data_IF_182087179261
#
_entry.id   IF_182087179261
#
_cell.length_a   1.000
_cell.length_b   1.000
_cell.length_c   1.000
_cell.angle_alpha   90.00
_cell.angle_beta   90.00
_cell.angle_gamma   90.00
#
_symmetry.space_group_name_H-M   'P 1'
#
loop_
_entity.id
_entity.type
_entity.pdbx_description
1 polymer ?
#
# COMPACT_ATOMS: atom_id res chain seq x y z
N UNK A 1 16.52 19.29 7.20
CA UNK A 1 15.54 18.46 7.54
C UNK A 1 14.45 18.94 8.70
N UNK A 2 13.14 18.82 7.91
CA UNK A 2 12.11 19.17 8.49
C UNK A 2 11.69 18.14 8.98
N UNK A 3 10.79 18.76 10.36
CA UNK A 3 10.58 17.74 11.24
C UNK A 3 8.91 17.07 10.88
N UNK A 4 8.97 15.65 11.19
CA UNK A 4 7.22 14.98 10.61
C UNK A 4 6.08 15.89 11.22
N UNK A 5 5.17 15.63 10.45
CA UNK A 5 3.89 16.48 11.44
C UNK A 5 3.11 15.17 12.37
N UNK A 6 3.71 14.27 12.23
CA UNK A 6 3.58 13.17 13.26
C UNK A 6 4.09 13.33 14.65
N UNK A 7 5.02 14.10 14.34
CA UNK A 7 5.96 14.69 15.53
C UNK A 7 5.81 15.76 16.01
N UNK A 8 5.27 16.54 15.53
CA UNK A 8 4.91 18.17 16.14
C UNK A 8 5.45 19.28 14.67
N UNK A 9 5.92 18.65 14.18
CA UNK A 9 6.26 19.60 12.93
C UNK A 9 5.66 19.68 11.68
N UNK A 10 6.25 20.21 10.22
CA UNK A 10 5.67 20.29 8.95
C UNK A 10 5.70 19.51 7.94
N UNK A 11 6.44 18.76 7.64
CA UNK A 11 6.80 17.61 6.76
C UNK A 11 5.61 16.65 7.24
N UNK A 12 4.90 16.33 5.81
CA UNK A 12 3.87 15.67 5.56
C UNK A 12 4.18 14.85 4.30
N UNK A 13 3.19 13.48 4.15
CA UNK A 13 3.85 12.78 2.92
C UNK A 13 2.98 13.54 1.73
N UNK A 14 3.79 13.58 0.59
CA UNK A 14 2.96 14.49 -0.66
C UNK A 14 2.01 13.86 -1.26
N UNK A 15 0.74 14.42 -1.61
CA UNK A 15 0.14 13.78 -1.93
C UNK A 15 -0.42 13.15 -3.01
N UNK A 16 0.68 13.30 -3.98
CA UNK A 16 0.84 12.18 -5.27
C UNK A 16 1.62 11.14 -4.92
N UNK A 17 2.10 10.75 -3.82
CA UNK A 17 2.12 9.48 -3.59
C UNK A 17 0.93 8.03 -2.94
N UNK A 18 0.04 8.92 -3.58
CA UNK A 18 -1.29 7.60 -3.67
C UNK A 18 -0.81 6.69 -4.75
N UNK A 19 -1.39 5.29 -4.54
CA UNK A 19 -1.50 4.62 -5.59
C UNK A 19 -2.34 5.06 -6.93
N UNK A 20 -1.93 4.41 -8.33
CA UNK A 20 -2.41 4.38 -9.47
C UNK A 20 -2.79 3.23 -10.51
N UNK A 21 -3.38 3.26 -11.48
CA UNK A 21 -3.78 2.05 -12.40
C UNK A 21 -2.37 2.64 -13.33
N UNK A 22 -1.65 1.78 -13.90
CA UNK A 22 -0.87 1.89 -15.26
C UNK A 22 -1.92 1.20 -16.13
N UNK A 23 -2.18 0.36 -16.12
CA UNK A 23 -3.35 -0.40 -17.13
C UNK A 23 -4.49 -1.59 -16.26
N UNK A 24 -5.19 -2.32 -17.20
CA UNK A 24 -6.09 -3.32 -16.25
C UNK A 24 -5.32 -4.08 -15.06
N UNK A 25 -3.97 -4.32 -15.77
CA UNK A 25 -3.19 -5.73 -14.96
C UNK A 25 -2.27 -5.07 -14.08
N UNK A 26 -1.73 -3.76 -14.32
CA UNK A 26 -0.91 -2.91 -13.65
C UNK A 26 -1.07 -1.68 -12.73
N UNK A 27 -0.95 -1.36 -11.19
CA UNK A 27 -0.62 -1.09 -10.51
C UNK A 27 0.87 -0.45 -9.96
N UNK A 28 0.62 0.98 -9.88
CA UNK A 28 2.10 1.11 -9.04
C UNK A 28 1.10 2.35 -7.52
N UNK A 29 2.76 1.73 -6.74
CA UNK A 29 2.24 2.86 -5.59
C UNK A 29 3.38 3.17 -4.94
N UNK A 30 3.06 3.13 -3.11
CA UNK A 30 3.65 3.63 -2.65
C UNK A 30 3.77 2.68 -0.97
N UNK A 31 4.60 2.23 -0.17
CA UNK A 31 4.15 1.32 0.91
C UNK A 31 5.51 1.66 1.86
N UNK A 32 4.49 1.03 3.36
CA UNK A 32 5.89 0.49 4.12
C UNK A 32 6.35 -0.90 3.95
N UNK A 33 7.40 -0.81 4.26
CA UNK A 33 8.30 -2.37 4.38
C UNK A 33 7.80 -2.85 6.08
N UNK A 34 7.45 -4.39 5.71
CA UNK A 34 6.98 -4.62 7.09
C UNK A 34 8.61 -5.60 7.82
N UNK A 35 9.00 -5.14 8.70
CA UNK A 35 10.84 -6.07 9.40
C UNK A 35 10.50 -6.88 9.68
N UNK A 36 9.31 -6.97 10.75
CA UNK A 36 9.13 -8.12 11.27
C UNK A 36 8.85 -9.60 11.28
N UNK A 37 8.47 -9.98 9.86
CA UNK A 37 8.13 -10.76 9.12
C UNK A 37 9.66 -12.20 8.64
N UNK A 38 9.34 -12.62 8.49
CA UNK A 38 10.18 -13.39 7.80
C UNK A 38 10.35 -14.02 5.99
N UNK A 39 9.95 -12.56 5.40
CA UNK A 39 9.70 -12.34 4.31
C UNK A 39 11.30 -11.89 3.37
N UNK A 40 12.43 -11.34 4.42
CA UNK A 40 13.69 -11.20 4.01
C UNK A 40 13.54 -9.42 3.46
N UNK A 41 12.54 -8.77 3.86
CA UNK A 41 13.03 -7.27 4.24
C UNK A 41 13.79 -7.19 5.83
N UNK A 42 14.36 -6.03 5.19
CA UNK A 42 15.63 -5.72 6.45
C UNK A 42 15.45 -4.38 6.54
N UNK A 43 14.71 -3.84 7.52
CA UNK A 43 15.14 -2.13 7.80
C UNK A 43 15.03 -1.30 7.20
N UNK A 44 15.62 -0.43 7.37
CA UNK A 44 16.30 0.75 6.50
C UNK A 44 17.18 -0.13 5.04
N UNK A 45 17.67 -1.18 4.57
CA UNK A 45 17.95 -0.92 3.64
C UNK A 45 16.66 -1.43 2.31
N UNK A 46 15.97 -1.51 3.05
CA UNK A 46 14.42 -1.50 2.01
C UNK A 46 14.37 0.47 1.12
N UNK A 47 14.47 0.88 2.11
CA UNK A 47 14.55 2.36 1.82
C UNK A 47 14.40 2.64 0.30
N UNK A 48 13.34 3.46 -0.29
CA UNK A 48 13.50 3.71 -1.69
C UNK A 48 13.83 2.49 -2.71
N UNK A 49 13.61 0.95 -2.19
CA UNK A 49 13.53 0.25 -3.56
C UNK A 49 12.46 -0.06 -3.71
N UNK A 50 12.22 -1.03 -5.03
CA UNK A 50 11.32 -1.19 -5.10
C UNK A 50 10.57 -3.07 -5.82
N UNK A 51 9.49 -3.13 -5.45
CA UNK A 51 9.37 -4.50 -5.16
C UNK A 51 8.01 -4.74 -6.61
N UNK A 52 8.24 -5.61 -7.50
CA UNK A 52 7.02 -5.67 -8.20
C UNK A 52 5.86 -7.08 -6.80
N UNK A 53 5.04 -7.10 -6.67
CA UNK A 53 4.12 -7.80 -5.95
C UNK A 53 2.76 -8.55 -6.69
N UNK A 54 2.91 -9.77 -7.01
CA UNK A 54 2.07 -10.46 -7.47
C UNK A 54 0.59 -11.12 -6.52
N UNK A 55 -0.56 -10.64 -6.88
CA UNK A 55 -1.87 -10.68 -5.99
C UNK A 55 -1.42 -12.38 -6.08
N UNK A 56 -1.98 -13.23 -5.44
CA UNK A 56 -2.24 -14.42 -5.23
C UNK A 56 -3.68 -15.01 -5.02
N UNK A 57 -4.30 -16.11 -5.28
CA UNK A 57 -6.14 -16.22 -4.69
C UNK A 57 -5.47 -17.08 -3.20
N UNK A 58 -4.49 -16.83 -2.69
CA UNK A 58 -4.37 -17.49 -1.22
C UNK A 58 -5.53 -16.37 -0.04
N UNK A 59 -6.10 -17.58 0.42
CA UNK A 59 -7.16 -16.62 1.87
C UNK A 59 -6.61 -16.91 3.04
N UNK A 60 -7.11 -16.11 3.77
CA UNK A 60 -7.06 -15.79 5.24
C UNK A 60 -8.18 -16.37 5.77
N UNK A 61 -7.71 -17.87 6.08
CA UNK A 61 -9.05 -18.77 6.96
C UNK A 61 -8.32 -19.35 8.16
N UNK A 62 -9.31 -19.22 8.99
CA UNK A 62 -8.66 -18.56 10.58
C UNK A 62 -9.33 -20.45 10.49
N UNK A 63 -7.79 -21.13 11.20
CA UNK A 63 -7.86 -22.24 11.81
C UNK A 63 -8.60 -22.82 12.84
N UNK A 64 -8.96 -22.13 13.56
CA UNK A 64 -9.86 -22.50 14.74
C UNK A 64 -10.78 -22.46 14.21
N UNK A 65 -11.96 -21.31 13.77
CA UNK A 65 -13.06 -21.23 13.26
C UNK A 65 -13.32 -21.60 11.86
N UNK A 66 -12.63 -21.97 10.98
CA UNK A 66 -12.78 -21.52 9.55
C UNK A 66 -13.65 -20.81 8.45
N UNK A 67 -13.58 -19.64 9.81
CA UNK A 67 -13.42 -18.09 9.08
C UNK A 67 -13.01 -17.51 7.98
N UNK A 68 -13.31 -17.29 6.79
CA UNK A 68 -13.00 -16.53 5.52
C UNK A 68 -13.24 -15.40 5.44
N UNK A 69 -11.81 -14.93 6.11
CA UNK A 69 -12.22 -13.35 6.76
C UNK A 69 -11.37 -12.14 5.49
N UNK A 70 -10.48 -13.11 4.53
CA UNK A 70 -9.47 -11.94 3.51
C UNK A 70 -8.42 -13.24 2.14
N UNK A 71 -8.38 -12.38 1.90
CA UNK A 71 -7.31 -12.37 0.69
C UNK A 71 -7.70 -11.38 -0.64
N UNK A 72 -7.19 -11.95 -2.00
CA UNK A 72 -7.50 -11.28 -3.07
C UNK A 72 -8.66 -11.70 -3.77
N UNK A 73 -9.48 -10.80 -4.85
CA UNK A 73 -10.81 -11.02 -5.21
C UNK A 73 -10.27 -11.52 -6.17
N UNK A 74 -10.87 -12.57 -7.01
CA UNK A 74 -10.70 -13.37 -7.94
C UNK A 74 -10.49 -12.56 -9.37
N UNK A 75 -11.04 -11.20 -9.06
CA UNK A 75 -10.64 -10.67 -10.38
C UNK A 75 -9.32 -9.44 -10.04
N UNK A 76 -8.44 -9.98 -8.48
CA UNK A 76 -7.38 -8.94 -8.66
C UNK A 76 -6.36 -9.87 -8.61
N UNK A 77 -7.01 -11.12 -8.48
CA UNK A 77 -6.26 -12.48 -8.93
C UNK A 77 -4.98 -12.55 -9.88
N UNK A 78 -3.79 -13.01 -9.80
CA UNK A 78 -2.25 -12.59 -11.17
C UNK A 78 -2.28 -11.11 -11.19
N UNK A 79 -3.19 -9.80 -11.18
CA UNK A 79 -2.63 -8.58 -11.05
C UNK A 79 -2.02 -8.59 -10.47
N UNK A 80 -0.63 -7.45 -10.82
CA UNK A 80 0.70 -7.22 -10.85
C UNK A 80 0.53 -5.60 -9.43
N UNK A 81 1.35 -4.96 -9.14
CA UNK A 81 1.49 -3.85 -8.34
C UNK A 81 2.59 -3.50 -8.19
N UNK A 82 3.44 -2.55 -8.83
CA UNK A 82 4.96 -2.12 -8.42
C UNK A 82 5.14 -1.02 -7.18
N UNK A 83 5.54 -1.20 -6.10
CA UNK A 83 5.48 -0.43 -5.02
C UNK A 83 7.10 -0.09 -4.61
N UNK A 84 7.34 1.32 -4.51
CA UNK A 84 8.51 1.76 -3.83
C UNK A 84 8.13 2.35 -2.53
N UNK A 85 9.07 1.24 -1.72
CA UNK A 85 8.95 1.82 -0.12
C UNK A 85 10.10 2.94 0.21
N UNK A 86 9.14 3.39 0.76
CA UNK A 86 8.97 5.17 1.54
C UNK A 86 8.62 5.17 3.12
N UNK A 87 8.69 3.77 3.55
CA UNK A 87 8.61 4.10 5.32
C UNK A 87 9.17 2.44 5.35
N UNK A 88 9.32 2.37 7.00
CA UNK A 88 9.30 0.96 7.22
C UNK A 88 8.67 0.50 8.76
N UNK A 89 7.63 -0.35 8.31
CA UNK A 89 6.51 -0.50 9.25
C UNK A 89 7.40 -1.53 10.70
N UNK A 90 7.44 -1.20 11.38
CA UNK A 90 8.06 -2.28 13.05
C UNK A 90 6.86 -2.77 13.91
N UNK A 91 5.73 -2.06 13.94
CA UNK A 91 4.61 -2.77 14.38
C UNK A 91 3.77 -3.98 14.07
N UNK A 92 3.64 -4.30 12.88
CA UNK A 92 3.23 -5.46 12.23
C UNK A 92 3.73 -7.01 12.46
N UNK A 93 3.29 -7.85 13.00
CA UNK A 93 3.74 -9.29 13.32
C UNK A 93 3.13 -10.24 12.19
N UNK A 94 3.96 -11.18 12.04
CA UNK A 94 3.55 -12.55 10.85
C UNK A 94 4.07 -12.39 9.73
N UNK A 95 3.04 -12.66 8.93
CA UNK A 95 3.25 -13.09 7.50
C UNK A 95 2.05 -11.66 6.80
N UNK A 96 2.88 -10.93 7.17
CA UNK A 96 2.88 -9.43 6.60
C UNK A 96 4.25 -8.62 5.87
N UNK A 97 3.99 -8.52 4.39
CA UNK A 97 5.17 -7.65 3.55
C UNK A 97 5.37 -6.34 3.32
N UNK A 98 3.97 -6.09 3.37
CA UNK A 98 4.03 -4.44 3.09
C UNK A 98 2.66 -3.91 3.13
N UNK A 99 2.65 -2.99 3.60
CA UNK A 99 1.51 -1.78 4.30
C UNK A 99 1.04 -0.75 2.93
N UNK A 100 0.54 -1.35 2.35
CA UNK A 100 0.40 -0.17 1.03
C UNK A 100 -0.07 1.26 1.36
N UNK A 101 0.31 2.14 0.87
CA UNK A 101 0.05 3.74 1.15
C UNK A 101 -1.36 3.99 0.29
N UNK A 102 -2.68 3.87 1.00
CA UNK A 102 -3.81 4.01 0.76
C UNK A 102 -4.56 5.36 1.31
N UNK A 103 -4.78 6.50 0.81
CA UNK A 103 -6.00 7.36 1.00
C UNK A 103 -6.95 6.79 1.46
N UNK A 104 -7.65 6.90 3.04
CA UNK A 104 -9.02 6.74 3.50
C UNK A 104 -8.72 4.91 3.89
N UNK A 105 -7.50 4.38 4.09
CA UNK A 105 -7.65 3.15 4.15
C UNK A 105 -7.27 2.95 6.10
N UNK A 106 -7.59 4.07 6.73
CA UNK A 106 -6.85 4.28 8.26
C UNK A 106 -5.44 5.06 8.56
N UNK A 107 -5.98 5.55 9.85
CA UNK A 107 -4.65 6.09 10.13
C UNK A 107 -3.42 5.46 11.16
N UNK A 108 -4.00 4.39 11.40
CA UNK A 108 -3.36 3.57 12.47
C UNK A 108 -3.27 4.18 13.63
N UNK A 109 -1.79 3.81 14.36
CA UNK A 109 -1.37 4.84 15.66
C UNK A 109 -1.24 5.79 15.98
N UNK A 110 -1.09 7.09 14.17
CA UNK A 110 -0.63 8.19 14.47
C UNK A 110 -1.98 8.73 13.80
N UNK A 111 -3.01 9.10 14.74
CA UNK A 111 -4.11 9.82 14.43
C UNK A 111 -4.39 10.88 13.82
N UNK A 112 -3.27 12.05 14.16
CA UNK A 112 -3.01 13.38 14.04
C UNK A 112 -2.17 14.06 12.92
N UNK A 113 -1.69 13.27 12.24
CA UNK A 113 -0.68 13.77 11.14
C UNK A 113 -1.59 14.05 9.43
N UNK A 114 -2.43 13.63 9.18
CA UNK A 114 -3.45 13.83 8.59
C UNK A 114 -4.40 15.31 8.75
N UNK A 115 -4.75 15.42 9.97
CA UNK A 115 -5.72 16.69 10.61
C UNK A 115 -4.70 17.80 10.77
N UNK A 116 -3.43 17.42 10.93
CA UNK A 116 -2.23 18.67 11.07
C UNK A 116 -2.30 19.16 9.65
N UNK A 117 -1.96 17.77 8.49
CA UNK A 117 -1.79 18.57 7.26
C UNK A 117 -2.52 19.19 6.58
N UNK A 118 -3.61 19.15 6.62
CA UNK A 118 -4.93 19.75 6.23
C UNK A 118 -6.01 19.89 7.61
N UNK A 119 -5.88 21.12 7.86
CA UNK A 119 -6.38 22.05 8.84
C UNK A 119 -8.04 22.01 8.80
N UNK A 120 -8.14 22.13 7.32
CA UNK A 120 -9.75 22.27 7.11
C UNK A 120 -10.53 21.23 7.40
N UNK A 121 -10.22 19.75 7.68
CA UNK A 121 -11.13 18.35 7.53
C UNK A 121 -10.77 18.42 9.34
N UNK A 122 -12.04 16.85 9.90
CA UNK A 122 -11.97 16.35 10.62
C UNK A 122 -10.92 15.20 10.75
N UNK A 123 -10.48 14.52 11.91
CA UNK A 123 -9.87 13.30 11.83
C UNK A 123 -10.22 12.14 11.44
N UNK A 124 -11.96 12.25 11.57
CA UNK A 124 -12.70 11.08 10.75
C UNK A 124 -12.69 10.70 9.79
N UNK A 125 -12.34 12.30 8.86
CA UNK A 125 -12.38 12.61 7.24
C UNK A 125 -11.58 11.76 6.75
N UNK A 126 -10.61 10.89 7.13
CA UNK A 126 -9.06 10.68 6.65
C UNK A 126 -9.65 9.10 6.66
N UNK A 127 -10.34 8.72 7.21
CA UNK A 127 -10.25 7.12 7.78
C UNK A 127 -12.02 6.16 7.87
N UNK A 128 -12.80 7.61 7.88
CA UNK A 128 -14.60 7.13 7.96
C UNK A 128 -14.39 6.48 9.40
N UNK A 129 -13.70 7.61 10.51
CA UNK A 129 -13.60 7.21 12.34
C UNK A 129 -12.81 5.54 12.17
N UNK A 130 -12.64 5.12 11.58
CA UNK A 130 -12.08 3.59 11.81
C UNK A 130 -10.27 3.75 11.34
N UNK A 131 -9.75 3.49 12.56
CA UNK A 131 -8.32 3.87 12.72
C UNK A 131 -7.63 2.57 11.59
N UNK A 132 -8.24 1.29 11.74
CA UNK A 132 -7.08 0.42 11.30
C UNK A 132 -8.19 0.03 10.22
N UNK A 133 -7.94 0.12 8.53
CA UNK A 133 -8.77 -0.74 7.69
C UNK A 133 -9.51 0.27 7.18
N UNK A 134 -9.60 1.67 7.75
CA UNK A 134 -10.59 2.71 7.25
C UNK A 134 -11.42 2.79 6.57
N UNK A 135 -12.15 3.83 5.68
CA UNK A 135 -13.21 3.53 5.19
C UNK A 135 -14.27 2.25 4.01
N UNK A 136 -15.18 1.84 4.54
CA UNK A 136 -15.55 0.32 3.93
C UNK A 136 -16.37 0.68 2.61
N UNK A 137 -16.51 2.05 2.27
CA UNK A 137 -16.68 1.85 0.80
C UNK A 137 -16.28 3.26 -0.02
N UNK A 138 -16.31 3.44 -1.18
CA UNK A 138 -16.24 4.38 -1.86
C UNK A 138 -16.57 5.43 -1.93
N UNK A 139 -18.00 5.57 -1.18
CA UNK A 139 -18.61 6.96 -0.83
C UNK A 139 -18.14 7.80 0.11
N UNK A 140 -16.94 7.14 1.65
CA UNK A 140 -15.97 7.50 2.16
C UNK A 140 -14.85 8.45 1.38
N UNK A 141 -14.82 8.16 0.24
CA UNK A 141 -13.74 8.98 -0.42
C UNK A 141 -14.01 10.43 -0.44
N UNK A 142 -15.57 10.52 -1.06
CA UNK A 142 -15.94 12.33 -0.87
C UNK A 142 -15.97 13.06 0.19
N UNK A 143 -15.25 12.81 1.43
CA UNK A 143 -14.90 13.46 2.56
C UNK A 143 -13.22 13.83 2.71
N UNK A 144 -12.54 13.21 2.01
CA UNK A 144 -11.09 13.57 1.70
C UNK A 144 -10.94 15.01 0.99
N UNK A 145 -9.87 15.36 1.24
CA UNK A 145 -9.34 16.68 0.29
C UNK A 145 -9.07 15.79 -1.42
N UNK A 146 -10.00 16.46 -1.93
CA UNK A 146 -9.82 16.89 -3.65
C UNK A 146 -8.60 15.49 -3.86
N UNK A 147 -7.22 16.18 -3.57
CA UNK A 147 -5.99 15.53 -3.83
C UNK A 147 -5.39 14.16 -3.44
N UNK A 148 -6.51 13.74 -2.54
CA UNK A 148 -6.36 12.28 -2.14
C UNK A 148 -7.47 11.43 -2.61
N UNK A 149 -8.33 11.93 -3.20
CA UNK A 149 -9.70 11.22 -3.62
C UNK A 149 -9.47 10.16 -4.55
N UNK A 150 -8.68 10.19 -5.55
CA UNK A 150 -8.07 9.36 -6.59
C UNK A 150 -7.42 7.99 -5.85
N UNK A 151 -6.16 8.78 -4.95
CA UNK A 151 -6.17 7.25 -3.87
C UNK A 151 -6.62 5.87 -3.05
N UNK A 152 -8.04 7.01 -2.86
CA UNK A 152 -9.02 6.48 -1.53
C UNK A 152 -9.78 5.81 -3.08
N UNK A 153 -10.21 5.85 -4.27
CA UNK A 153 -10.94 5.18 -4.97
C UNK A 153 -10.32 3.96 -5.62
N UNK A 154 -9.04 4.61 -5.85
CA UNK A 154 -8.31 3.02 -6.18
C UNK A 154 -8.10 2.23 -5.30
N UNK A 155 -8.35 2.22 -4.20
CA UNK A 155 -8.60 1.04 -2.86
C UNK A 155 -9.88 0.12 -3.10
N UNK A 156 -10.90 0.84 -3.84
CA UNK A 156 -12.17 0.39 -4.22
C UNK A 156 -12.71 -0.32 -5.54
N UNK A 157 -11.96 0.18 -6.35
CA UNK A 157 -11.65 -0.10 -7.87
C UNK A 157 -11.41 -0.53 -8.45
N UNK A 158 -9.64 -0.63 -8.09
CA UNK A 158 -8.42 -2.00 -8.52
C UNK A 158 -8.31 -2.45 -7.89
N UNK A 159 -7.90 -2.31 -5.98
CA UNK A 159 -7.54 -3.20 -4.82
C UNK A 159 -8.60 -4.04 -4.73
N UNK A 160 -9.91 -3.76 -5.19
CA UNK A 160 -10.92 -4.15 -4.96
C UNK A 160 -11.51 -4.50 -3.22
N UNK A 161 -11.39 -3.55 -2.69
CA UNK A 161 -10.95 -3.37 -0.85
C UNK A 161 -12.89 -3.88 -0.68
N UNK A 162 -12.77 -4.77 0.35
CA UNK A 162 -14.02 -5.08 1.07
C UNK A 162 -15.18 -5.54 -0.28
N UNK A 163 -14.74 -5.90 -1.33
CA UNK A 163 -15.54 -6.59 -1.94
C UNK A 163 -15.88 -7.95 -1.42
N UNK A 164 -16.94 -8.93 -1.77
CA UNK A 164 -17.34 -10.25 -1.82
C UNK A 164 -18.18 -10.29 -0.15
N UNK A 165 -18.45 -9.15 -0.08
CA UNK A 165 -18.58 -9.33 2.00
C UNK A 165 -17.26 -9.21 2.89
N UNK A 166 -16.29 -8.56 2.15
CA UNK A 166 -15.12 -8.29 3.10
C UNK A 166 -13.90 -9.28 2.96
N UNK A 167 -14.48 -9.88 2.15
CA UNK A 167 -13.44 -11.00 2.27
C UNK A 167 -12.04 -10.56 1.48
N UNK A 168 -12.22 -9.57 0.68
CA UNK A 168 -11.32 -9.10 -0.01
C UNK A 168 -10.43 -7.89 0.69
N UNK A 169 -9.91 -8.65 2.25
CA UNK A 169 -9.05 -7.51 2.72
C UNK A 169 -7.51 -8.42 2.74
N UNK A 170 -6.41 -7.03 2.65
CA UNK A 170 -4.97 -7.66 3.27
C UNK A 170 -4.73 -9.21 2.51
N UNK A 171 -5.10 -8.73 1.40
CA UNK A 171 -4.37 -10.06 -0.23
C UNK A 171 -3.06 -10.51 0.10
N UNK A 172 -3.04 -11.92 -0.12
CA UNK A 172 -1.22 -12.40 -0.04
C UNK A 172 -0.70 -11.87 -1.50
N UNK A 173 0.27 -11.66 -1.21
CA UNK A 173 1.30 -11.66 -2.55
C UNK A 173 2.47 -12.18 -2.53
N UNK A 174 2.72 -13.01 -4.31
CA UNK A 174 4.50 -13.24 -4.37
C UNK A 174 5.01 -11.97 -4.29
N UNK A 175 6.26 -11.85 -4.18
CA UNK A 175 6.90 -10.69 -4.37
C UNK A 175 8.62 -10.84 -4.74
N UNK A 176 9.23 -9.45 -5.41
CA UNK A 176 10.31 -9.80 -5.70
C UNK A 176 11.08 -7.98 -6.07
N UNK A 177 12.32 -8.16 -5.43
CA UNK A 177 12.98 -6.64 -6.24
C UNK A 177 13.22 -6.39 -7.41
N UNK A 178 12.67 -5.31 -8.07
CA UNK A 178 13.00 -4.70 -9.30
C UNK A 178 13.81 -3.39 -8.91
N UNK A 179 14.07 -2.95 -10.50
CA UNK A 179 14.67 -1.67 -10.40
C UNK A 179 13.25 -0.79 -10.42
N UNK A 180 13.52 0.02 -9.80
CA UNK A 180 12.23 1.00 -9.60
C UNK A 180 11.94 1.74 -10.72
N UNK A 181 10.45 1.66 -11.46
CA UNK A 181 10.28 2.69 -12.32
C UNK A 181 10.80 4.19 -12.40
N UNK A 182 10.84 4.69 -13.23
CA UNK A 182 10.93 6.66 -13.35
C UNK A 182 9.90 6.63 -12.81
N UNK A 183 8.23 6.26 -13.39
CA UNK A 183 6.97 7.05 -12.73
C UNK A 183 7.38 7.00 -11.37
N UNK A 184 7.45 5.81 -10.69
CA UNK A 184 7.81 5.98 -9.13
C UNK A 184 9.28 7.10 -8.30
N UNK A 185 10.22 7.16 -9.05
CA UNK A 185 11.05 7.78 -8.29
C UNK A 185 11.16 9.33 -8.85
N UNK A 186 10.72 9.42 -10.04
CA UNK A 186 9.97 11.30 -10.05
C UNK A 186 8.99 11.60 -9.53
N UNK A 187 8.36 10.56 -8.79
CA UNK A 187 7.05 11.49 -7.79
C UNK A 187 7.76 10.79 -6.60
N UNK A 188 8.84 9.98 -5.90
CA UNK A 188 9.05 10.39 -4.74
C UNK A 188 10.51 11.17 -4.58
N UNK A 189 11.42 11.42 -5.68
CA UNK A 189 12.28 11.80 -6.05
C UNK A 189 13.79 11.14 -5.56
N UNK A 190 13.64 9.69 -5.05
CA UNK A 190 14.13 8.80 -5.02
C UNK A 190 14.42 7.45 -5.67
N UNK A 191 15.71 7.39 -5.71
CA UNK A 191 16.55 6.52 -6.64
C UNK A 191 17.83 5.83 -5.71
N UNK A 192 17.22 4.35 -5.48
CA UNK A 192 18.51 3.25 -4.54
C UNK A 192 19.70 3.01 -5.37
N UNK A 193 20.87 3.26 -4.81
CA UNK A 193 21.93 3.42 -5.24
C UNK A 193 22.49 2.04 -6.04
N UNK A 194 22.10 0.97 -5.54
CA UNK A 194 22.15 -0.68 -6.33
C UNK A 194 20.85 -0.86 -7.37
N UNK A 195 20.29 0.33 -7.72
CA UNK A 195 18.59 0.14 -8.37
C UNK A 195 18.95 -0.14 -9.84
N UNK A 196 20.53 0.00 -10.53
CA UNK A 196 20.73 -0.48 -11.81
C UNK A 196 21.31 -2.04 -11.65
N UNK A 197 21.27 -2.61 -10.25
CA UNK A 197 21.51 -4.10 -10.48
C UNK A 197 20.35 -4.96 -10.27
N UNK A 198 19.55 -4.57 -10.30
CA UNK A 198 18.06 -5.19 -10.53
C UNK A 198 17.35 -5.26 -11.63
N UNK A 199 16.79 -6.06 -11.73
CA UNK A 199 16.12 -6.45 -13.22
C UNK A 199 14.49 -5.76 -13.42
N UNK A 200 14.31 -5.16 -14.82
CA UNK A 200 13.29 -4.36 -14.97
C UNK A 200 12.12 -5.29 -14.59
N UNK A 201 11.00 -4.81 -14.03
CA UNK A 201 9.63 -5.81 -14.27
C UNK A 201 9.16 -5.80 -15.51
N UNK A 202 8.98 -6.95 -16.12
CA UNK A 202 8.89 -7.54 -17.35
C UNK A 202 7.80 -7.95 -17.51
N UNK A 203 6.44 -7.61 -18.07
CA UNK A 203 5.49 -8.20 -18.68
C UNK A 203 5.43 -9.71 -19.00
N UNK A 204 6.30 -10.75 -18.34
CA UNK A 204 6.13 -11.83 -19.37
C UNK A 204 5.68 -12.71 -18.27
N UNK A 205 4.79 -13.60 -18.11
CA UNK A 205 4.33 -15.07 -17.01
C UNK A 205 5.20 -15.86 -17.49
N UNK A 206 6.32 -15.50 -17.55
CA UNK A 206 7.93 -16.99 -17.93
C UNK A 206 8.24 -17.22 -16.27
N UNK A 207 8.13 -16.44 -15.13
CA UNK A 207 8.52 -16.56 -14.08
C UNK A 207 8.09 -17.30 -12.80
N UNK A 208 6.79 -18.39 -13.48
CA UNK A 208 6.17 -19.20 -13.04
C UNK A 208 5.83 -20.32 -12.89
N UNK A 209 6.74 -21.25 -14.23
CA UNK A 209 7.42 -22.68 -13.78
C UNK A 209 8.27 -23.06 -13.03
N UNK A 210 8.97 -22.23 -12.38
CA UNK A 210 9.79 -22.75 -11.70
C UNK A 210 9.38 -22.99 -9.88
#
# INVERSE_FOLDING_TARGET
NVKSVCNGGTAATCTRQHPFVVHHNLSMGFAAAAVAGRNGLVGDRNCGQCFELLFTGRRHVDAATGDDWGGASPDLEGRRMIVQVTNIGNDVTGDHSFDIQVPGAGQGLFESGCRRQFPDYDTDDFDCGKRHGGCSNRTGCARLPHELRGGCEWHFDWLQWLKDGGRTSNPFVRFRRVRCPRRLTLISGSVPNDDADFPVATESADFYFA
#
